data_IF_778020347651
#
_entry.id   IF_778020347651
#
_cell.length_a   1.000
_cell.length_b   1.000
_cell.length_c   1.000
_cell.angle_alpha   90.00
_cell.angle_beta   90.00
_cell.angle_gamma   90.00
#
_symmetry.space_group_name_H-M   'P 1'
#
loop_
_entity.id
_entity.type
_entity.pdbx_description
1 polymer ?
#
# COMPACT_ATOMS: atom_id res chain seq x y z
N UNK A 1 12.64 11.93 -9.87
CA UNK A 1 11.26 11.58 -9.62
C UNK A 1 11.33 10.01 -9.02
N UNK A 2 10.79 9.48 -7.54
CA UNK A 2 10.99 8.74 -6.59
C UNK A 2 10.01 7.76 -7.14
N UNK A 3 10.97 6.15 -7.21
CA UNK A 3 10.66 5.48 -7.66
C UNK A 3 10.17 4.04 -6.61
N UNK A 4 9.03 3.55 -6.28
CA UNK A 4 8.54 2.96 -5.56
C UNK A 4 7.73 1.44 -6.19
N UNK A 5 8.33 0.77 -5.67
CA UNK A 5 7.88 -0.91 -5.76
C UNK A 5 6.62 -1.25 -4.83
N UNK A 6 5.44 -1.48 -5.22
CA UNK A 6 4.52 -1.69 -3.89
C UNK A 6 3.92 -3.24 -4.22
N UNK A 7 4.04 -4.47 -3.13
CA UNK A 7 3.71 -5.47 -3.31
C UNK A 7 2.51 -5.77 -2.34
N UNK A 8 1.42 -5.83 -3.00
CA UNK A 8 0.19 -6.63 -2.66
C UNK A 8 -0.01 -8.18 -2.68
N UNK A 9 -0.03 -8.34 -1.52
CA UNK A 9 -0.31 -9.96 -0.94
C UNK A 9 -1.81 -10.26 -0.58
N UNK A 10 -2.47 -11.48 -1.33
CA UNK A 10 -3.27 -12.07 -0.92
C UNK A 10 -4.10 -11.74 0.26
N UNK A 11 -4.63 -11.39 1.00
CA UNK A 11 -5.35 -11.40 2.44
C UNK A 11 -5.97 -13.10 2.57
N UNK A 12 -5.64 -13.74 3.92
CA UNK A 12 -5.86 -14.89 4.56
C UNK A 12 -7.45 -14.23 4.43
N UNK A 13 -8.11 -14.95 4.12
CA UNK A 13 -9.74 -14.54 5.05
C UNK A 13 -9.75 -15.33 6.69
N UNK A 14 -9.04 -15.80 6.93
CA UNK A 14 -9.20 -16.48 8.14
C UNK A 14 -8.09 -15.67 9.15
N UNK A 15 -7.34 -14.08 9.06
CA UNK A 15 -6.63 -13.68 9.76
C UNK A 15 -6.71 -12.33 8.98
N UNK A 16 -7.14 -11.53 9.24
CA UNK A 16 -7.26 -9.88 9.26
C UNK A 16 -6.24 -9.10 9.55
N UNK A 17 -6.04 -9.36 10.12
CA UNK A 17 -4.32 -8.88 10.52
C UNK A 17 -3.01 -8.75 9.41
N UNK A 18 -3.14 -10.37 9.05
CA UNK A 18 -2.30 -9.92 8.03
C UNK A 18 -1.83 -8.96 7.18
N UNK A 19 -0.49 -9.04 7.16
CA UNK A 19 0.34 -8.03 6.36
C UNK A 19 -0.52 -8.05 4.68
N UNK A 20 -0.88 -6.56 4.36
CA UNK A 20 -1.18 -6.64 2.89
C UNK A 20 -0.81 -6.22 2.10
N UNK A 21 0.94 -5.66 2.12
CA UNK A 21 1.53 -5.54 1.25
C UNK A 21 2.61 -4.76 1.82
N UNK A 22 4.11 -4.48 1.05
CA UNK A 22 5.14 -3.50 1.39
C UNK A 22 5.38 -2.67 0.32
N UNK A 23 5.94 -1.51 0.40
CA UNK A 23 6.61 -0.78 -0.16
C UNK A 23 8.33 -1.00 -0.04
N UNK A 24 8.78 -0.92 -1.29
CA UNK A 24 10.13 -0.79 -1.04
C UNK A 24 10.92 0.35 -2.56
N UNK A 25 11.62 1.23 -1.70
CA UNK A 25 11.93 2.14 -2.14
C UNK A 25 13.44 1.71 -3.41
N UNK A 26 13.18 2.14 -4.70
CA UNK A 26 13.67 1.41 -5.72
C UNK A 26 15.03 1.69 -5.50
N UNK A 27 15.90 3.34 -5.76
CA UNK A 27 17.19 3.47 -5.26
C UNK A 27 17.18 3.12 -4.32
N UNK A 28 17.25 3.50 -2.79
CA UNK A 28 17.43 3.24 -1.54
C UNK A 28 17.09 1.54 -1.17
N UNK A 29 16.47 1.00 -1.64
CA UNK A 29 16.45 -0.56 -0.97
C UNK A 29 15.33 -0.86 -0.13
N UNK A 30 15.14 0.35 0.86
CA UNK A 30 14.68 0.49 2.03
C UNK A 30 13.50 0.03 2.07
N UNK A 31 12.59 -1.31 2.78
CA UNK A 31 11.38 -1.89 3.10
C UNK A 31 11.17 -1.71 4.19
N UNK A 32 9.33 -1.26 3.85
CA UNK A 32 8.17 -1.49 4.79
C UNK A 32 7.14 -1.98 4.32
N UNK A 33 6.63 -2.58 4.91
CA UNK A 33 5.09 -3.27 5.73
C UNK A 33 3.71 -2.54 5.87
N UNK A 34 3.05 -2.38 5.35
CA UNK A 34 1.65 -2.19 5.51
C UNK A 34 0.55 -3.24 5.42
N UNK A 35 -0.49 -3.03 6.61
CA UNK A 35 -1.66 -3.59 6.94
C UNK A 35 -3.09 -3.30 6.61
N UNK A 36 -2.81 -1.78 6.08
CA UNK A 36 -4.45 -0.90 5.60
C UNK A 36 -4.18 -0.01 3.96
N UNK A 37 -4.79 -0.28 3.68
CA UNK A 37 -4.21 1.06 2.54
C UNK A 37 -4.13 2.55 3.51
N UNK A 38 -4.65 2.75 4.40
CA UNK A 38 -4.21 4.10 5.15
C UNK A 38 -2.80 4.60 5.37
N UNK A 39 -2.29 3.00 5.90
CA UNK A 39 -1.18 2.61 6.35
C UNK A 39 -0.01 3.15 4.89
N UNK A 40 -0.38 2.26 3.56
CA UNK A 40 0.18 2.39 2.32
C UNK A 40 0.11 4.22 2.28
N UNK A 41 -0.73 5.14 2.02
CA UNK A 41 -0.69 6.20 1.87
C UNK A 41 0.11 6.70 2.89
N UNK A 42 0.05 6.86 4.19
CA UNK A 42 0.83 7.35 5.48
C UNK A 42 2.55 7.57 4.88
N UNK A 43 2.94 6.24 4.45
CA UNK A 43 4.16 5.51 3.56
C UNK A 43 4.60 6.49 2.76
N UNK A 44 3.52 7.02 2.15
CA UNK A 44 4.10 7.64 0.57
C UNK A 44 4.09 9.02 0.59
N UNK A 45 2.86 9.58 1.17
CA UNK A 45 2.63 11.13 1.38
C UNK A 45 4.27 11.42 1.75
N UNK A 46 4.16 11.26 3.27
CA UNK A 46 5.95 11.18 3.88
C UNK A 46 6.66 11.43 2.99
N UNK A 47 7.04 10.82 1.73
CA UNK A 47 8.48 10.90 0.67
C UNK A 47 7.35 11.43 -0.43
N UNK A 48 6.94 12.81 -0.05
CA UNK A 48 6.51 13.62 -1.45
C UNK A 48 5.71 13.17 -2.36
N UNK A 49 5.23 12.05 -2.07
CA UNK A 49 3.98 11.37 -3.13
C UNK A 49 2.91 12.30 -3.08
N UNK A 50 2.70 12.83 -4.53
CA UNK A 50 0.84 13.05 -4.36
C UNK A 50 0.16 11.67 -4.17
N UNK A 51 -0.56 11.36 -3.37
CA UNK A 51 -1.85 9.77 -3.31
C UNK A 51 -3.26 10.68 -3.37
N UNK A 52 -3.82 10.21 -4.77
CA UNK A 52 -5.21 10.36 -4.73
C UNK A 52 -5.75 9.12 -4.36
N UNK A 53 -6.56 8.58 -3.04
CA UNK A 53 -7.27 7.09 -3.09
C UNK A 53 -8.67 7.35 -3.68
N UNK A 54 -9.23 6.64 -4.75
CA UNK A 54 -10.20 6.50 -5.08
C UNK A 54 -11.00 5.02 -4.74
N UNK A 55 -11.93 5.33 -4.13
CA UNK A 55 -12.96 3.79 -3.44
C UNK A 55 -14.08 3.65 -4.93
N UNK A 56 -13.64 2.32 -6.12
CA UNK A 56 -14.41 2.13 -6.82
C UNK A 56 -15.37 1.15 -5.99
N UNK A 57 -16.66 1.57 -5.24
CA UNK A 57 -17.91 0.56 -4.80
C UNK A 57 -18.34 0.03 -6.02
N UNK A 58 -18.13 -1.21 -6.53
CA UNK A 58 -18.57 -2.21 -7.24
C UNK A 58 -20.25 -2.17 -6.95
N UNK A 59 -21.48 -1.75 -7.83
CA UNK A 59 -22.49 -1.05 -7.64
C UNK A 59 -23.24 -3.11 -7.70
N UNK A 60 -23.99 -3.49 -6.27
CA UNK A 60 -24.66 -4.64 -6.36
C UNK A 60 -26.10 -4.52 -7.27
N UNK A 61 -25.72 -5.06 -8.73
CA UNK A 61 -26.68 -5.20 -9.47
C UNK A 61 -28.18 -6.35 -8.77
#
# INVERSE_FOLDING_TARGET
MDTYIVRIYRRDARDPQQIVGRVEDAESGDRRTFHNVSELVRLLEGRGAEISVTRKIAGSG
#
